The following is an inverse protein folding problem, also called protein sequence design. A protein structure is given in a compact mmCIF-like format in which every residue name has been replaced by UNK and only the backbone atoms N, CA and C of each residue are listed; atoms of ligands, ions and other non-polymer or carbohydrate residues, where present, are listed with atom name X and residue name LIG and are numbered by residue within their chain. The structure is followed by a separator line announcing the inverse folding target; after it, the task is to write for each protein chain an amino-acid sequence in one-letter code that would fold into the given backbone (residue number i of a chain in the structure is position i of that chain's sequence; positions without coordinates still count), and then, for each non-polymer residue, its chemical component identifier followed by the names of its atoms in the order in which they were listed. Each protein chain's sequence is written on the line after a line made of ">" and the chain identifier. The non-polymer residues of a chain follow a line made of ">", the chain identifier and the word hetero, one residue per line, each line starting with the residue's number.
data_IF_258257565786
#
_entry.id   IF_258257565786
#
_cell.length_a   1.000
_cell.length_b   1.000
_cell.length_c   1.000
_cell.angle_alpha   90.00
_cell.angle_beta   90.00
_cell.angle_gamma   90.00
#
_symmetry.space_group_name_H-M   'P 1'
#
loop_
_entity.id
_entity.type
_entity.pdbx_description
1 polymer ?
#
# COMPACT_ATOMS: atom_id res chain seq x y z
N UNK A 1 25.06 -6.66 14.23
CA UNK A 1 24.09 -6.03 12.16
C UNK A 1 22.62 -5.97 13.14
N UNK A 2 21.79 -5.99 14.15
CA UNK A 2 20.35 -5.31 14.03
C UNK A 2 20.84 -4.02 14.63
N UNK A 3 21.92 -3.50 14.78
CA UNK A 3 21.56 -1.61 14.84
C UNK A 3 21.83 -1.21 13.28
N UNK A 4 22.76 -2.00 12.74
CA UNK A 4 22.13 -1.63 10.72
C UNK A 4 21.27 -1.40 10.22
N UNK A 5 20.27 -2.73 10.94
CA UNK A 5 18.92 -2.78 10.56
C UNK A 5 17.74 -1.60 10.95
N UNK A 6 18.44 -0.97 12.03
CA UNK A 6 17.75 -0.45 13.18
C UNK A 6 17.95 1.04 12.26
N UNK A 7 19.13 1.55 11.68
CA UNK A 7 19.43 2.73 11.16
C UNK A 7 18.97 2.89 9.92
N UNK A 8 19.31 1.46 9.21
CA UNK A 8 18.55 1.89 7.29
C UNK A 8 16.87 1.84 7.93
N UNK A 9 15.99 1.45 8.58
CA UNK A 9 14.70 1.02 9.14
C UNK A 9 14.37 3.10 9.35
N UNK A 10 15.12 3.19 10.15
CA UNK A 10 14.89 4.64 10.93
C UNK A 10 15.13 5.68 10.00
N UNK A 11 16.35 5.59 8.95
CA UNK A 11 16.70 6.65 7.68
C UNK A 11 15.66 6.22 6.67
N UNK A 12 15.29 5.33 6.11
CA UNK A 12 14.04 5.29 5.10
C UNK A 12 12.82 5.42 5.72
N UNK A 13 12.16 5.58 6.79
CA UNK A 13 10.77 5.89 7.39
C UNK A 13 10.98 7.13 7.24
N UNK A 14 11.97 8.49 8.33
CA UNK A 14 12.11 9.30 7.76
C UNK A 14 12.16 10.33 6.47
N UNK A 15 13.19 9.38 5.89
CA UNK A 15 13.08 9.83 4.04
C UNK A 15 11.88 9.88 3.86
N UNK A 16 10.60 8.93 3.88
CA UNK A 16 9.48 9.07 3.62
C UNK A 16 8.15 9.90 3.84
N UNK A 17 8.99 10.49 5.64
CA UNK A 17 8.01 11.53 6.13
C UNK A 17 8.46 12.77 5.13
N UNK A 18 9.39 12.95 5.48
CA UNK A 18 9.85 14.19 4.96
C UNK A 18 9.81 14.03 2.98
N UNK A 19 9.63 13.05 2.43
CA UNK A 19 9.49 12.99 1.09
C UNK A 19 7.81 13.57 1.09
N UNK A 20 7.04 12.64 1.86
CA UNK A 20 5.74 13.04 1.42
C UNK A 20 5.32 14.74 2.27
N UNK A 21 6.04 14.87 3.13
CA UNK A 21 6.01 16.88 3.48
C UNK A 21 6.03 17.49 2.41
N UNK A 22 7.26 17.03 1.96
CA UNK A 22 7.78 17.91 0.49
C UNK A 22 6.89 18.11 -0.74
N UNK A 23 5.95 17.20 -0.58
CA UNK A 23 4.80 17.27 -1.76
C UNK A 23 3.49 18.08 -1.53
N UNK A 24 3.41 17.86 -0.23
CA UNK A 24 2.38 18.68 0.28
C UNK A 24 2.54 20.32 0.23
N UNK A 25 3.90 20.46 0.33
CA UNK A 25 4.44 21.81 0.47
C UNK A 25 4.72 22.76 -0.84
N UNK A 26 4.28 21.77 -2.05
CA UNK A 26 4.57 22.10 -3.25
C UNK A 26 5.99 22.11 -4.15
N UNK A 27 7.08 21.96 -3.45
CA UNK A 27 8.54 22.26 -3.63
C UNK A 27 9.04 21.61 -4.91
N UNK A 28 9.74 22.18 -6.00
CA UNK A 28 10.63 21.21 -6.88
C UNK A 28 11.25 20.53 -6.53
N UNK A 29 10.98 19.14 -7.17
CA UNK A 29 11.74 17.91 -6.87
C UNK A 29 11.29 16.84 -5.92
N UNK A 30 10.17 17.44 -4.81
CA UNK A 30 9.76 16.81 -4.12
C UNK A 30 9.17 15.05 -4.66
N UNK A 31 8.65 15.22 -5.96
CA UNK A 31 8.62 13.57 -6.29
C UNK A 31 9.67 12.76 -6.37
N UNK A 32 10.77 13.18 -6.61
CA UNK A 32 12.08 12.26 -7.10
C UNK A 32 12.39 11.51 -5.60
N UNK A 33 12.66 12.85 -4.57
CA UNK A 33 12.74 12.80 -3.15
C UNK A 33 11.89 11.35 -2.49
N UNK A 34 10.71 11.37 -3.08
CA UNK A 34 9.85 10.42 -2.28
C UNK A 34 9.74 9.05 -2.79
N UNK A 35 10.18 9.38 -4.69
CA UNK A 35 10.57 8.19 -5.08
C UNK A 35 11.48 6.90 -4.35
N UNK A 36 13.01 8.04 -4.68
CA UNK A 36 14.07 7.57 -3.98
C UNK A 36 13.79 6.86 -2.56
N UNK A 37 13.18 7.70 -1.33
CA UNK A 37 13.02 7.06 -0.24
C UNK A 37 11.93 5.72 -0.24
N UNK A 38 10.87 5.84 -1.04
CA UNK A 38 10.57 4.72 -1.04
C UNK A 38 10.59 3.32 -2.19
N UNK A 39 12.12 3.36 -3.17
CA UNK A 39 12.93 2.58 -3.34
C UNK A 39 13.75 2.00 -2.31
N UNK A 40 14.58 2.93 -1.69
CA UNK A 40 15.25 2.74 0.06
C UNK A 40 14.54 2.04 0.73
N UNK A 41 13.06 2.26 0.98
CA UNK A 41 12.54 1.27 2.20
C UNK A 41 12.23 -0.22 1.29
N UNK A 42 11.59 -0.28 0.14
CA UNK A 42 11.45 -1.70 -0.66
C UNK A 42 12.79 -2.16 -1.00
N UNK A 43 13.55 -2.08 -1.29
CA UNK A 43 15.37 -2.44 -1.63
C UNK A 43 15.85 -2.89 -1.43
N UNK A 44 16.03 -1.70 0.46
CA UNK A 44 17.24 -2.17 1.36
C UNK A 44 16.52 -2.72 2.55
N UNK A 45 15.54 -1.98 3.15
CA UNK A 45 15.15 -2.36 3.89
C UNK A 45 14.36 -3.35 4.61
N UNK A 46 13.38 -3.95 3.99
CA UNK A 46 12.53 -4.98 3.38
C UNK A 46 13.43 -6.21 3.64
N UNK A 47 14.65 -6.40 2.23
CA UNK A 47 14.95 -7.38 2.21
C UNK A 47 15.97 -7.93 3.34
N UNK A 48 16.82 -6.68 3.93
CA UNK A 48 17.88 -6.52 4.91
C UNK A 48 17.04 -7.29 6.38
N UNK A 49 15.62 -7.08 6.60
CA UNK A 49 14.60 -7.47 7.53
C UNK A 49 14.40 -8.97 7.57
N UNK A 50 14.21 -9.21 6.35
CA UNK A 50 13.95 -10.55 6.31
C UNK A 50 14.98 -11.53 6.36
N UNK A 51 16.36 -11.29 5.93
CA UNK A 51 17.32 -12.13 5.76
C UNK A 51 18.10 -12.01 7.66
N UNK A 52 17.59 -11.54 8.07
CA UNK A 52 18.06 -11.08 9.56
C UNK A 52 16.95 -11.97 10.36
N UNK A 53 16.45 -12.05 10.33
CA UNK A 53 14.65 -12.77 10.79
C UNK A 53 15.29 -14.03 10.35
N UNK A 54 14.96 -14.21 9.37
CA UNK A 54 15.34 -15.88 8.85
C UNK A 54 16.44 -16.50 8.74
N UNK A 55 17.53 -15.88 10.07
CA UNK A 55 18.71 -16.48 10.60
C UNK A 55 17.99 -16.72 11.81
N UNK A 56 17.26 -16.32 12.60
CA UNK A 56 16.59 -16.29 13.77
C UNK A 56 15.97 -17.02 14.12
N UNK A 57 15.07 -17.56 12.88
CA UNK A 57 13.69 -18.80 13.49
C UNK A 57 13.76 -19.91 12.96
N UNK A 58 13.88 -21.04 13.75
CA UNK A 58 14.52 -22.24 13.20
C UNK A 58 13.41 -22.93 11.86
N UNK A 59 11.96 -22.87 12.35
CA UNK A 59 10.86 -22.99 11.70
C UNK A 59 10.62 -22.59 10.18
N UNK A 60 10.44 -23.15 9.63
CA UNK A 60 10.22 -23.00 7.59
C UNK A 60 8.72 -22.11 7.94
N UNK A 61 8.07 -22.20 8.32
CA UNK A 61 6.63 -21.62 8.33
C UNK A 61 6.68 -20.33 8.75
N UNK A 62 7.48 -20.02 9.89
CA UNK A 62 7.32 -18.77 10.42
C UNK A 62 8.11 -17.69 9.26
N UNK A 63 9.56 -18.69 8.42
CA UNK A 63 10.22 -18.22 7.78
C UNK A 63 9.23 -17.91 6.53
N UNK A 64 8.50 -18.40 6.45
CA UNK A 64 7.05 -17.87 5.00
C UNK A 64 6.40 -17.20 5.24
N UNK A 65 5.61 -17.05 6.53
CA UNK A 65 4.87 -15.86 7.16
C UNK A 65 6.19 -14.54 6.80
N UNK A 66 7.26 -14.51 7.55
CA UNK A 66 8.07 -13.58 7.36
C UNK A 66 8.19 -12.96 5.71
N UNK A 67 8.44 -13.98 4.76
CA UNK A 67 8.67 -13.74 3.41
C UNK A 67 7.71 -13.13 2.82
N UNK A 68 6.32 -13.98 3.49
CA UNK A 68 4.74 -13.82 2.60
C UNK A 68 4.74 -11.83 2.93
N UNK A 69 5.24 -11.88 4.16
CA UNK A 69 4.66 -10.22 4.64
C UNK A 69 5.74 -9.23 3.77
N UNK A 70 6.97 -9.66 3.84
CA UNK A 70 8.16 -8.98 3.08
C UNK A 70 7.80 -8.25 1.57
N UNK A 71 7.04 -9.84 0.53
CA UNK A 71 6.77 -9.72 -0.22
C UNK A 71 4.97 -8.40 -0.59
N UNK A 72 4.17 -9.15 0.35
CA UNK A 72 3.01 -8.35 0.34
C UNK A 72 3.77 -6.87 0.67
N UNK A 73 4.51 -6.46 1.65
CA UNK A 73 4.64 -5.16 1.95
C UNK A 73 5.34 -4.19 0.92
N UNK A 74 6.23 -4.55 0.09
CA UNK A 74 7.03 -4.44 -1.03
C UNK A 74 5.81 -4.20 -2.08
N UNK A 75 4.78 -4.93 -2.51
CA UNK A 75 3.94 -4.49 -3.42
C UNK A 75 2.91 -3.75 -2.96
N UNK A 76 2.94 -3.27 -1.75
CA UNK A 76 1.86 -2.41 -1.14
C UNK A 76 2.84 -0.77 -1.40
N UNK A 77 3.84 -0.75 -0.95
CA UNK A 77 4.67 0.84 -1.10
C UNK A 77 4.46 0.96 -2.41
N UNK A 78 4.78 -0.11 -3.32
CA UNK A 78 4.96 0.31 -4.96
C UNK A 78 3.63 0.62 -5.26
N UNK A 79 2.23 0.00 -4.89
CA UNK A 79 1.02 0.91 -5.19
C UNK A 79 0.85 1.95 -4.54
N UNK A 80 0.63 2.56 -3.20
CA UNK A 80 0.86 3.44 -2.43
C UNK A 80 1.79 5.14 -3.57
N UNK A 81 2.97 4.44 -4.12
CA UNK A 81 3.45 4.86 -4.78
C UNK A 81 3.40 5.47 -6.29
N UNK A 82 2.66 4.41 -6.34
CA UNK A 82 1.74 4.81 -7.82
C UNK A 82 0.35 5.82 -7.53
N UNK A 83 -0.08 5.54 -6.62
CA UNK A 83 -1.27 6.61 -5.70
C UNK A 83 -0.66 8.04 -5.68
N UNK A 84 0.36 8.26 -5.32
CA UNK A 84 0.83 9.56 -5.11
C UNK A 84 1.32 10.02 -6.64
N UNK A 85 2.03 9.00 -7.40
CA UNK A 85 2.99 9.84 -8.47
C UNK A 85 1.61 9.95 -9.71
N UNK A 86 1.09 10.94 -9.86
CA UNK A 86 -0.33 11.30 -10.68
C UNK A 86 -0.18 10.25 -12.03
N UNK A 87 0.27 9.28 -12.37
CA UNK A 87 -0.25 8.26 -13.39
C UNK A 87 -1.13 7.81 -14.05
N UNK A 88 -1.62 7.29 -14.77
CA UNK A 88 -3.44 7.19 -15.19
C UNK A 88 -3.87 5.74 -14.99
N UNK A 89 -2.72 4.79 -14.44
CA UNK A 89 -3.55 3.60 -13.88
C UNK A 89 -3.25 3.26 -12.73
N UNK A 90 -3.74 4.51 -11.63
CA UNK A 90 -3.40 4.40 -10.14
C UNK A 90 -4.39 3.14 -9.78
N UNK A 91 -6.12 3.71 -10.06
CA UNK A 91 -6.92 3.23 -9.20
C UNK A 91 -7.42 1.56 -9.64
N UNK A 92 -6.88 1.30 -10.31
CA UNK A 92 -6.89 0.08 -10.88
C UNK A 92 -5.24 -0.77 -10.13
N UNK A 93 -4.34 -0.64 -10.86
CA UNK A 93 -3.53 -0.64 -9.47
C UNK A 93 -3.36 -0.96 -7.96
N UNK A 94 -4.03 -0.04 -7.42
CA UNK A 94 -4.71 0.11 -6.16
C UNK A 94 -5.69 -0.81 -5.65
N UNK A 95 -6.77 -1.19 -6.45
CA UNK A 95 -7.51 -2.18 -6.38
C UNK A 95 -7.18 -3.68 -6.49
N UNK A 96 -5.81 -3.91 -6.97
CA UNK A 96 -6.08 -4.92 -7.53
C UNK A 96 -4.77 -5.34 -6.24
N UNK A 97 -4.16 -4.18 -5.71
CA UNK A 97 -3.47 -4.86 -4.53
C UNK A 97 -3.98 -5.14 -3.28
N UNK A 98 -4.95 -3.92 -3.30
CA UNK A 98 -6.05 -4.28 -2.13
C UNK A 98 -6.63 -5.57 -2.35
N UNK A 99 -6.60 -6.12 -3.45
CA UNK A 99 -7.26 -7.64 -3.26
C UNK A 99 -6.91 -8.54 -3.09
N UNK A 100 -5.53 -8.74 -3.68
CA UNK A 100 -4.19 -9.45 -3.25
C UNK A 100 -4.14 -9.35 -1.64
N UNK A 101 -4.16 -8.36 -1.44
CA UNK A 101 -3.40 -8.38 0.57
C UNK A 101 -4.62 -8.55 1.23
N UNK A 102 -5.88 -8.87 0.64
CA UNK A 102 -6.98 -9.20 1.64
C UNK A 102 -6.93 -10.95 1.50
N UNK A 103 -6.63 -10.97 0.22
CA UNK A 103 -6.44 -12.66 -0.56
C UNK A 103 -5.55 -13.51 0.16
N UNK A 104 -4.31 -13.18 0.34
CA UNK A 104 -3.30 -13.53 0.75
C UNK A 104 -2.94 -13.21 1.93
N UNK A 105 -2.86 -12.61 2.71
CA UNK A 105 -2.37 -12.08 4.13
C UNK A 105 -3.45 -12.42 4.59
N UNK A 106 -5.02 -12.04 4.74
CA UNK A 106 -5.89 -13.47 6.05
C UNK A 106 -6.00 -15.01 6.00
N UNK A 107 -5.92 -15.53 4.93
CA UNK A 107 -5.87 -17.05 4.96
C UNK A 107 -4.30 -17.63 5.59
N UNK A 108 -3.18 -16.86 5.45
CA UNK A 108 -2.15 -16.81 5.68
C UNK A 108 -2.00 -16.86 7.14
N UNK A 109 -2.33 -15.70 7.74
CA UNK A 109 -2.30 -15.33 9.33
C UNK A 109 -3.54 -16.20 9.81
N UNK A 110 -4.61 -16.73 9.19
CA UNK A 110 -5.79 -17.77 10.03
C UNK A 110 -4.78 -18.85 10.23
N UNK A 111 -4.34 -19.21 9.51
CA UNK A 111 -3.65 -20.76 8.81
C UNK A 111 -2.89 -21.07 10.28
N UNK A 112 -2.35 -20.06 10.26
CA UNK A 112 -0.61 -20.22 10.91
C UNK A 112 -1.24 -19.88 12.79
N UNK A 113 -2.59 -18.68 13.12
CA UNK A 113 -2.55 -18.74 14.79
C UNK A 113 -3.66 -19.31 14.94
N UNK A 114 -4.44 -19.97 14.28
CA UNK A 114 -5.17 -21.01 15.31
C UNK A 114 -4.37 -22.33 15.41
N UNK A 115 -3.44 -22.73 15.68
CA UNK A 115 -2.15 -24.29 15.92
C UNK A 115 -1.54 -23.85 17.69
N UNK A 116 -1.41 -22.62 17.70
CA UNK A 116 -0.83 -21.93 19.12
C UNK A 116 -1.95 -21.60 19.70
N UNK A 117 -2.42 -22.47 20.79
CA UNK A 117 -3.41 -22.82 21.81
C UNK A 117 -3.34 -21.55 22.77
N UNK A 118 -1.62 -20.48 22.81
CA UNK A 118 -1.39 -19.35 23.56
C UNK A 118 -1.81 -18.03 23.08
N UNK A 119 -1.84 -18.34 21.85
CA UNK A 119 -2.11 -16.92 21.22
C UNK A 119 -3.37 -16.72 19.99
N UNK A 120 -3.81 -17.56 20.27
CA UNK A 120 -5.40 -17.27 19.57
C UNK A 120 -6.06 -16.58 19.51
N UNK A 121 -6.54 -16.03 20.51
CA UNK A 121 -7.26 -14.81 21.05
C UNK A 121 -6.00 -13.32 20.55
N UNK A 122 -5.03 -13.26 20.61
CA UNK A 122 -4.36 -12.15 19.98
C UNK A 122 -3.91 -12.36 18.24
N UNK A 123 -4.23 -14.08 17.56
CA UNK A 123 -4.21 -13.88 16.12
C UNK A 123 -5.69 -13.34 15.81
N UNK A 124 -7.14 -14.01 16.52
CA UNK A 124 -8.01 -13.11 16.15
C UNK A 124 -8.12 -12.05 15.89
N UNK A 125 -8.11 -11.49 17.35
CA UNK A 125 -7.85 -9.83 17.32
C UNK A 125 -7.34 -9.26 16.13
N UNK A 126 -5.74 -9.59 16.00
CA UNK A 126 -5.18 -8.76 14.82
C UNK A 126 -6.03 -9.46 13.14
N UNK A 127 -6.52 -10.35 13.15
CA UNK A 127 -7.15 -10.71 12.02
C UNK A 127 -8.31 -9.55 12.01
N UNK A 128 -9.32 -9.61 13.17
CA UNK A 128 -10.46 -8.65 12.69
C UNK A 128 -9.61 -6.89 13.02
N UNK A 129 -8.81 -7.02 13.13
CA UNK A 129 -8.03 -5.45 13.08
C UNK A 129 -7.98 -5.54 11.49
N UNK A 130 -7.16 -6.07 10.99
CA UNK A 130 -6.47 -6.32 10.17
C UNK A 130 -7.67 -6.33 8.61
N UNK A 131 -8.95 -6.60 9.00
CA UNK A 131 -10.19 -6.56 8.20
C UNK A 131 -10.38 -5.42 7.93
N UNK A 132 -10.51 -4.81 9.36
CA UNK A 132 -10.95 -3.31 9.53
C UNK A 132 -10.54 -2.22 8.99
N UNK A 133 -9.38 -2.44 9.23
CA UNK A 133 -8.15 -1.39 8.78
C UNK A 133 -8.35 -1.52 7.03
N UNK A 134 -7.93 -2.92 6.87
CA UNK A 134 -8.47 -2.94 4.95
C UNK A 134 -9.92 -2.18 4.30
N UNK A 135 -11.05 -2.78 5.31
CA UNK A 135 -11.82 -2.23 4.63
C UNK A 135 -12.18 -0.93 4.37
N UNK A 136 -11.79 0.41 5.97
CA UNK A 136 -11.50 1.33 5.90
C UNK A 136 -10.76 2.17 4.63
N UNK A 137 -9.43 1.52 4.17
CA UNK A 137 -8.58 1.95 3.08
C UNK A 137 -9.90 1.36 1.47
N UNK A 138 -10.65 0.48 1.33
CA UNK A 138 -11.07 0.52 0.54
C UNK A 138 -12.34 1.44 0.77
N UNK A 139 -13.04 1.92 1.33
CA UNK A 139 -14.19 2.70 1.25
C UNK A 139 -13.79 4.05 1.10
N UNK A 140 -12.04 4.32 1.76
CA UNK A 140 -11.79 5.98 1.37
C UNK A 140 -11.07 5.89 -0.35
N UNK A 141 -11.31 4.71 -1.09
CA UNK A 141 -10.65 5.17 -2.50
C UNK A 141 -11.92 4.73 -3.88
N UNK A 142 -12.98 3.91 -2.85
CA UNK A 142 -14.18 3.53 -3.96
C UNK A 142 -14.77 4.83 -4.25
N UNK A 143 -14.48 5.65 -3.23
CA UNK A 143 -15.58 7.13 -3.00
C UNK A 143 -15.14 8.50 -4.04
N UNK A 144 -14.13 8.03 -5.09
CA UNK A 144 -13.70 9.56 -5.78
C UNK A 144 -13.98 9.29 -7.35
N UNK A 145 -15.41 9.59 -7.42
CA UNK A 145 -15.91 9.43 -9.24
C UNK A 145 -14.74 10.76 -9.53
N UNK A 146 -14.24 10.72 -10.72
CA UNK A 146 -13.36 11.40 -11.32
C UNK A 146 -14.54 12.11 -11.70
N UNK A 147 -14.36 13.60 -11.72
CA UNK A 147 -14.64 14.97 -12.43
C UNK A 147 -15.10 15.01 -13.77
N UNK A 148 -13.67 14.74 -14.30
CA UNK A 148 -13.53 14.11 -15.72
C UNK A 148 -15.19 13.98 -16.37
N UNK A 149 -15.67 12.88 -16.29
CA UNK A 149 -16.62 12.21 -16.35
C UNK A 149 -18.11 12.81 -16.58
N UNK A 150 -18.10 13.83 -15.41
CA UNK A 150 -19.16 14.75 -15.06
C UNK A 150 -19.43 15.79 -16.23
N UNK A 151 -17.73 16.97 -16.17
CA UNK A 151 -17.78 17.66 -16.93
C UNK A 151 -17.89 17.30 -18.96
N UNK A 152 -17.69 15.84 -18.75
CA UNK A 152 -17.15 15.27 -20.38
C UNK A 152 -19.47 15.09 -20.51
N UNK A 153 -19.76 14.41 -19.77
CA UNK A 153 -21.45 14.86 -20.01
C UNK A 153 -22.12 15.96 -19.64
N UNK A 154 -21.72 16.76 -19.05
CA UNK A 154 -22.13 18.15 -18.75
C UNK A 154 -22.16 18.72 -20.43
N UNK A 155 -20.80 18.54 -20.74
CA UNK A 155 -20.72 19.25 -22.00
C UNK A 155 -21.43 18.67 -23.12
N UNK A 156 -21.35 17.20 -23.20
CA UNK A 156 -22.06 16.63 -24.13
C UNK A 156 -23.87 17.10 -24.00
N UNK A 157 -24.24 17.00 -22.73
CA UNK A 157 -25.65 17.27 -23.29
C UNK A 157 -25.87 18.93 -23.40
N UNK A 158 -24.89 19.57 -23.03
CA UNK A 158 -25.06 21.08 -23.50
C UNK A 158 -24.74 21.18 -24.79
N UNK A 159 -23.95 20.45 -25.53
CA UNK A 159 -23.70 20.39 -26.80
C UNK A 159 -24.82 20.05 -27.61
N UNK A 160 -25.52 18.66 -27.22
CA UNK A 160 -26.78 17.91 -27.72
C UNK A 160 -28.07 19.14 -28.10
N UNK A 161 -27.76 20.24 -26.69
CA UNK A 161 -29.42 20.93 -26.54
C UNK A 161 -28.93 22.16 -27.94
N UNK A 162 -27.74 22.44 -27.92
CA UNK A 162 -27.48 23.69 -29.36
C UNK A 162 -27.93 22.94 -30.56
N UNK A 163 -27.50 21.50 -31.05
CA UNK A 163 -28.38 20.78 -32.37
C UNK A 163 -29.64 20.25 -32.56
N UNK A 164 -30.74 20.52 -30.97
CA UNK A 164 -31.85 20.70 -31.25
C UNK A 164 -32.61 22.23 -31.57
N UNK A 165 -32.25 23.07 -31.31
CA UNK A 165 -32.11 24.32 -31.04
C UNK A 165 -32.00 25.49 -32.16
N UNK A 166 -31.50 24.68 -33.54
CA UNK A 166 -31.58 25.60 -34.95
C UNK A 166 -32.59 24.85 -35.60
N UNK A 167 -33.49 25.43 -35.94
CA UNK A 167 -34.90 25.61 -37.01
C UNK A 167 -34.08 25.39 -38.67
#
# INVERSE_FOLDING_TARGET
>A
MKKALIISGTMSAAGFIIGSLFKLMFWPGAGALLIASILLVSLVFLPLLCIINVREKPAVRDRLIMVSGTMTGSLYCLSMLSLLQRWPIKHEIWMITLGVCFFLFIPLYFFTGIRNHATRMNTIISTVLLVAATGVQFTMTALRPERTTVVKQAALTASASKFVSQP
#
